data_IF_145137104814
#
_entry.id   IF_145137104814
#
_cell.length_a   1.000
_cell.length_b   1.000
_cell.length_c   1.000
_cell.angle_alpha   90.00
_cell.angle_beta   90.00
_cell.angle_gamma   90.00
#
_symmetry.space_group_name_H-M   'P 1'
#
loop_
_entity.id
_entity.type
_entity.pdbx_description
1 polymer ?
#
# COMPACT_ATOMS: atom_id res chain seq x y z
N UNK A 1 -6.80 -12.43 -29.28
CA UNK A 1 -7.31 -12.69 -27.63
C UNK A 1 -7.36 -11.84 -26.89
N UNK A 2 -8.02 -10.99 -26.34
CA UNK A 2 -7.83 -10.22 -24.87
C UNK A 2 -7.41 -10.61 -24.18
N UNK A 3 -6.02 -10.05 -23.50
CA UNK A 3 -5.66 -10.36 -22.25
C UNK A 3 -6.09 -10.26 -21.06
N UNK A 4 -6.43 -11.76 -20.66
CA UNK A 4 -6.84 -11.53 -18.99
C UNK A 4 -5.93 -11.08 -18.34
N UNK A 5 -6.52 -9.95 -17.43
CA UNK A 5 -5.14 -9.51 -16.21
C UNK A 5 -6.02 -9.82 -14.78
N UNK A 6 -5.23 -9.98 -14.14
CA UNK A 6 -5.61 -10.17 -12.43
C UNK A 6 -4.90 -9.34 -11.65
N UNK A 7 -5.64 -9.53 -10.43
CA UNK A 7 -5.08 -8.43 -9.68
C UNK A 7 -4.47 -9.27 -8.31
N UNK A 8 -3.65 -9.20 -7.82
CA UNK A 8 -3.00 -10.01 -6.93
C UNK A 8 -3.02 -9.15 -5.26
N UNK A 9 -3.50 -9.58 -4.27
CA UNK A 9 -3.51 -9.07 -3.19
C UNK A 9 -2.62 -9.93 -1.92
N UNK A 10 -1.76 -9.34 -1.53
CA UNK A 10 -0.39 -9.88 -0.42
C UNK A 10 -0.27 -8.83 0.33
N UNK A 11 0.40 -9.66 1.82
CA UNK A 11 1.23 -9.30 2.92
C UNK A 11 2.56 -9.19 3.01
N UNK A 12 2.80 -8.41 3.66
CA UNK A 12 4.45 -8.22 3.64
C UNK A 12 4.78 -7.69 4.67
N UNK A 13 5.54 -8.34 5.70
CA UNK A 13 5.16 -8.52 7.19
C UNK A 13 6.60 -9.07 7.83
N UNK A 14 7.09 -9.24 9.35
CA UNK A 14 8.45 -9.87 9.60
C UNK A 14 9.70 -9.19 8.93
N UNK A 15 10.78 -10.20 8.97
CA UNK A 15 12.30 -9.45 8.47
C UNK A 15 11.99 -9.33 6.90
N UNK A 16 10.88 -9.09 6.12
CA UNK A 16 10.36 -8.75 4.39
C UNK A 16 10.40 -7.34 4.46
N UNK A 17 10.08 -6.46 5.61
CA UNK A 17 10.13 -5.23 5.64
C UNK A 17 11.30 -4.48 5.30
N UNK A 18 12.17 -5.28 5.38
CA UNK A 18 13.75 -4.68 5.04
C UNK A 18 13.90 -4.67 3.85
N UNK A 19 12.90 -5.25 2.72
CA UNK A 19 13.77 -5.39 1.58
C UNK A 19 13.01 -4.17 0.46
N UNK A 20 13.24 -3.34 -0.63
CA UNK A 20 13.26 -2.91 -1.30
C UNK A 20 11.72 -2.88 -2.20
N UNK A 21 11.22 -2.24 -3.11
CA UNK A 21 10.06 -2.35 -4.16
C UNK A 21 10.83 -3.22 -5.35
N UNK A 22 12.17 -3.03 -5.53
CA UNK A 22 12.82 -4.11 -6.64
C UNK A 22 12.87 -5.21 -6.03
N UNK A 23 13.23 -5.53 -5.02
CA UNK A 23 13.38 -6.81 -4.79
C UNK A 23 12.51 -7.54 -4.37
N UNK A 24 11.02 -6.93 -3.59
CA UNK A 24 9.88 -7.54 -4.04
C UNK A 24 9.55 -7.85 -4.98
N UNK A 25 9.61 -7.04 -6.11
CA UNK A 25 9.51 -7.13 -7.85
C UNK A 25 9.85 -8.72 -8.01
N UNK A 26 11.43 -8.55 -8.13
CA UNK A 26 12.21 -9.57 -8.29
C UNK A 26 11.52 -11.14 -7.78
N UNK A 27 11.12 -10.83 -6.41
CA UNK A 27 10.92 -12.00 -5.43
C UNK A 27 9.40 -12.45 -6.28
N UNK A 28 8.74 -11.45 -6.46
CA UNK A 28 7.42 -12.26 -7.25
C UNK A 28 7.74 -12.76 -8.51
N UNK A 29 8.18 -12.18 -9.35
CA UNK A 29 8.83 -13.01 -10.56
C UNK A 29 9.42 -14.33 -10.52
N UNK A 30 10.10 -14.58 -9.37
CA UNK A 30 10.47 -15.93 -9.02
C UNK A 30 9.54 -16.75 -8.48
N UNK A 31 8.68 -16.06 -7.71
CA UNK A 31 7.29 -17.14 -7.28
C UNK A 31 6.68 -17.38 -8.34
N UNK A 32 5.91 -16.48 -9.13
CA UNK A 32 5.62 -16.66 -10.58
C UNK A 32 5.96 -17.89 -11.13
N UNK A 33 7.25 -17.88 -11.23
CA UNK A 33 7.77 -18.92 -12.21
C UNK A 33 7.69 -20.48 -11.71
N UNK A 34 7.95 -20.47 -10.20
CA UNK A 34 8.26 -21.67 -9.47
C UNK A 34 6.54 -21.86 -9.07
N UNK A 35 5.40 -20.86 -8.70
CA UNK A 35 3.98 -21.44 -8.86
C UNK A 35 3.47 -22.26 -9.81
N UNK A 36 4.30 -22.07 -10.89
CA UNK A 36 3.15 -21.66 -12.42
C UNK A 36 2.34 -20.90 -13.20
N UNK A 37 2.34 -20.30 -12.58
CA UNK A 37 1.03 -19.23 -12.89
C UNK A 37 1.43 -18.54 -14.74
N UNK A 38 0.10 -18.49 -15.38
CA UNK A 38 0.68 -18.29 -16.61
C UNK A 38 0.65 -17.35 -16.97
N UNK A 39 1.74 -16.18 -16.53
CA UNK A 39 1.77 -14.75 -16.52
C UNK A 39 2.62 -14.91 -17.97
N UNK A 40 1.83 -13.19 -18.57
CA UNK A 40 2.61 -12.98 -19.79
C UNK A 40 3.81 -12.28 -19.55
N UNK A 41 4.60 -12.02 -20.91
CA UNK A 41 5.55 -11.25 -20.99
C UNK A 41 5.61 -10.37 -21.91
N UNK A 42 5.81 -9.10 -21.76
CA UNK A 42 6.40 -7.92 -23.41
C UNK A 42 7.09 -8.73 -24.50
N UNK A 43 6.80 -8.05 -25.44
CA UNK A 43 6.74 -8.31 -26.76
C UNK A 43 9.02 -8.05 -27.42
N UNK A 44 9.75 -8.20 -27.72
CA UNK A 44 10.70 -7.68 -28.14
C UNK A 44 11.96 -8.65 -27.63
N UNK A 45 13.23 -7.88 -27.75
CA UNK A 45 14.52 -8.47 -27.63
C UNK A 45 15.00 -8.90 -25.96
N UNK A 46 14.09 -8.42 -25.15
CA UNK A 46 14.23 -8.68 -23.95
C UNK A 46 12.61 -8.59 -23.24
N UNK A 47 12.18 -9.54 -23.06
CA UNK A 47 11.13 -9.98 -22.60
C UNK A 47 11.38 -10.38 -21.11
N UNK A 48 10.30 -9.18 -20.49
CA UNK A 48 9.81 -9.14 -18.85
C UNK A 48 8.46 -9.70 -18.61
N UNK A 49 8.11 -10.18 -17.40
CA UNK A 49 6.94 -10.67 -16.84
C UNK A 49 6.31 -9.16 -17.14
N UNK A 50 5.27 -9.53 -17.40
CA UNK A 50 3.76 -8.09 -17.54
C UNK A 50 3.27 -7.83 -15.86
N UNK A 51 4.05 -6.92 -14.92
CA UNK A 51 3.24 -6.88 -13.57
C UNK A 51 3.96 -5.35 -13.22
N UNK A 52 2.97 -4.70 -12.89
CA UNK A 52 2.60 -3.82 -11.89
C UNK A 52 2.27 -3.40 -10.91
N UNK A 53 2.84 -3.15 -9.90
CA UNK A 53 2.65 -2.11 -8.51
C UNK A 53 1.37 -1.22 -8.47
N UNK A 54 0.59 -1.13 -7.57
CA UNK A 54 -0.58 -0.03 -7.15
C UNK A 54 0.37 0.47 -6.41
N UNK A 55 0.95 0.44 -5.50
CA UNK A 55 1.45 1.64 -4.47
C UNK A 55 2.99 1.13 -4.08
N UNK A 56 3.55 0.79 -3.97
CA UNK A 56 4.58 0.44 -3.88
C UNK A 56 5.16 0.88 -2.19
N UNK A 57 5.46 -0.31 -1.00
CA UNK A 57 5.65 0.00 0.10
C UNK A 57 6.74 0.48 0.51
N UNK A 58 7.42 1.54 1.57
CA UNK A 58 8.69 2.05 1.60
C UNK A 58 9.64 0.81 2.57
N UNK A 59 10.67 0.49 2.66
CA UNK A 59 11.52 0.52 3.44
C UNK A 59 11.14 0.51 4.62
N UNK A 60 11.24 -0.88 5.87
CA UNK A 60 10.89 -0.56 7.22
C UNK A 60 9.56 -1.03 7.22
N UNK A 61 8.16 -0.47 6.31
CA UNK A 61 7.15 -0.78 7.19
C UNK A 61 6.59 -1.91 6.67
N UNK A 62 5.25 -2.65 7.65
CA UNK A 62 4.90 -4.08 6.80
C UNK A 62 3.03 -3.50 6.57
N UNK A 63 2.90 -4.62 5.83
CA UNK A 63 1.77 -3.84 4.98
C UNK A 63 0.26 -5.45 5.14
N UNK A 64 -0.91 -5.34 5.21
CA UNK A 64 -1.62 -5.88 5.08
C UNK A 64 -2.20 -6.55 3.62
N UNK A 65 -2.69 -5.01 3.03
CA UNK A 65 -2.89 -5.04 1.89
C UNK A 65 -1.96 -4.62 0.75
N UNK A 66 -1.00 -5.31 0.15
CA UNK A 66 -0.14 -4.89 -1.04
C UNK A 66 -1.06 -5.36 -2.21
N UNK A 67 -0.70 -4.62 -3.63
CA UNK A 67 -1.51 -4.91 -4.78
C UNK A 67 -0.36 -4.96 -5.85
N UNK A 68 -0.60 -5.78 -6.68
CA UNK A 68 0.03 -5.41 -8.12
C UNK A 68 -0.88 -6.23 -9.45
N UNK A 69 -0.90 -5.72 -10.16
CA UNK A 69 -1.48 -6.93 -11.41
C UNK A 69 -0.85 -7.56 -12.50
N UNK A 70 -0.99 -8.21 -12.99
CA UNK A 70 -0.06 -9.04 -14.14
C UNK A 70 -1.13 -9.37 -15.46
N UNK A 71 -0.62 -9.90 -16.29
CA UNK A 71 -1.32 -10.05 -17.22
C UNK A 71 -1.20 -11.91 -17.57
N UNK A 72 -2.42 -12.39 -17.78
CA UNK A 72 -2.28 -13.93 -17.99
C UNK A 72 -1.93 -14.37 -19.30
N UNK A 73 -0.88 -15.37 -19.76
CA UNK A 73 -1.54 -16.24 -21.15
C UNK A 73 -2.86 -17.25 -20.88
N UNK A 74 -3.46 -17.13 -20.13
CA UNK A 74 -4.58 -18.06 -19.81
C UNK A 74 -4.91 -18.68 -18.73
N UNK A 75 -6.45 -18.83 -18.58
CA UNK A 75 -6.79 -18.70 -16.67
C UNK A 75 -6.24 -19.65 -16.04
N UNK A 76 -6.39 -19.00 -14.49
CA UNK A 76 -5.88 -19.94 -13.74
C UNK A 76 -7.30 -19.87 -12.40
N UNK A 77 -7.64 -20.86 -11.90
CA UNK A 77 -8.74 -20.46 -10.54
C UNK A 77 -8.31 -19.71 -9.65
N UNK A 78 -8.47 -18.68 -9.26
CA UNK A 78 -8.13 -17.51 -8.32
C UNK A 78 -7.94 -18.36 -7.07
N UNK A 79 -9.03 -19.62 -6.29
CA UNK A 79 -8.11 -20.21 -5.58
C UNK A 79 -7.06 -21.10 -5.42
N UNK A 80 -6.87 -21.68 -6.65
CA UNK A 80 -6.04 -22.65 -6.96
C UNK A 80 -4.13 -21.72 -7.16
N UNK A 81 -4.50 -20.25 -8.19
CA UNK A 81 -3.48 -19.69 -7.91
C UNK A 81 -2.83 -19.25 -6.15
N UNK A 82 -3.93 -18.86 -5.67
CA UNK A 82 -3.45 -18.24 -3.97
C UNK A 82 -2.98 -19.54 -3.69
N UNK A 83 -3.10 -20.96 -3.40
CA UNK A 83 -2.84 -21.95 -3.31
C UNK A 83 -1.18 -22.04 -3.55
N UNK A 84 -1.06 -22.33 -5.18
CA UNK A 84 0.42 -22.64 -5.55
C UNK A 84 1.76 -21.07 -5.20
N UNK A 85 0.56 -20.02 -5.09
CA UNK A 85 2.16 -19.18 -4.90
C UNK A 85 2.27 -18.96 -3.31
N UNK A 86 1.18 -19.23 -2.63
CA UNK A 86 1.73 -19.55 -0.77
C UNK A 86 2.06 -20.77 -0.71
N UNK A 87 2.56 -22.16 -1.25
CA UNK A 87 3.15 -22.85 -1.38
C UNK A 87 4.54 -22.32 -1.79
N UNK A 88 4.75 -21.22 -2.48
CA UNK A 88 6.19 -21.03 -2.71
C UNK A 88 6.88 -19.81 -2.08
N UNK A 89 6.15 -19.35 -1.28
CA UNK A 89 6.30 -17.71 -0.10
C UNK A 89 7.31 -18.26 0.65
N UNK A 90 8.05 -17.36 0.78
CA UNK A 90 9.47 -17.43 2.24
C UNK A 90 7.80 -16.84 3.42
N UNK A 91 8.33 -17.06 4.44
CA UNK A 91 7.88 -16.49 6.20
C UNK A 91 8.32 -14.64 5.38
N UNK A 92 6.88 -13.90 6.17
CA UNK A 92 6.93 -12.32 5.76
C UNK A 92 6.49 -12.23 4.37
N UNK A 93 5.91 -12.99 3.66
CA UNK A 93 4.86 -12.76 2.22
C UNK A 93 3.94 -13.63 2.14
N UNK A 94 2.72 -13.56 2.12
CA UNK A 94 1.30 -14.04 2.02
C UNK A 94 0.77 -13.71 0.44
N UNK A 95 -0.16 -14.10 -0.23
CA UNK A 95 -0.92 -13.86 -0.62
C UNK A 95 -2.01 -14.16 -0.53
N UNK A 96 -3.18 -13.24 -0.40
CA UNK A 96 -3.73 -13.12 -0.01
C UNK A 96 -5.36 -13.29 -0.56
N UNK A 97 -5.27 -12.81 -1.76
CA UNK A 97 -6.44 -12.82 -3.25
C UNK A 97 -5.55 -12.30 -4.18
N UNK A 98 -6.75 -13.53 -5.11
CA UNK A 98 -6.62 -13.47 -6.87
C UNK A 98 -7.27 -13.50 -7.53
N UNK A 99 -7.51 -11.87 -8.55
CA UNK A 99 -8.88 -11.94 -8.87
C UNK A 99 -8.67 -11.39 -10.04
N UNK A 100 -9.71 -11.58 -11.55
CA UNK A 100 -9.57 -10.66 -12.22
C UNK A 100 -10.13 -9.33 -12.42
N UNK A 101 -9.72 -8.67 -13.17
CA UNK A 101 -9.94 -7.23 -13.42
C UNK A 101 -10.19 -7.00 -14.38
N UNK A 102 -10.90 -5.65 -15.55
CA UNK A 102 -11.39 -5.36 -16.43
C UNK A 102 -9.78 -4.74 -17.45
N UNK A 103 -9.65 -5.00 -18.30
CA UNK A 103 -8.09 -4.86 -19.36
C UNK A 103 -7.85 -3.60 -19.48
N UNK A 104 -8.56 -2.44 -19.34
CA UNK A 104 -8.44 -1.08 -19.42
C UNK A 104 -7.88 -0.67 -18.48
N UNK A 105 -6.56 -0.13 -19.40
CA UNK A 105 -5.36 1.00 -18.64
C UNK A 105 -5.86 1.59 -17.28
N UNK A 106 -6.99 2.32 -17.64
CA UNK A 106 -7.66 2.62 -16.55
C UNK A 106 -7.58 2.45 -15.24
N UNK A 107 -8.15 0.78 -15.63
CA UNK A 107 -8.48 -0.04 -14.25
C UNK A 107 -7.10 -0.68 -13.31
N UNK A 108 -6.20 -0.21 -13.99
CA UNK A 108 -4.77 -0.64 -13.30
C UNK A 108 -4.58 -0.19 -11.91
N UNK A 109 -4.29 -1.10 -10.72
CA UNK A 109 -4.28 -0.53 -9.58
C UNK A 109 -3.37 1.06 -9.23
N UNK A 110 -2.39 1.27 -10.05
CA UNK A 110 -1.59 2.86 -9.74
C UNK A 110 -2.37 3.64 -10.34
N UNK A 111 -3.51 3.41 -11.13
CA UNK A 111 -4.48 4.26 -11.76
C UNK A 111 -5.72 4.68 -10.88
N UNK A 112 -5.77 3.82 -10.30
CA UNK A 112 -7.51 3.83 -9.23
C UNK A 112 -6.65 4.37 -7.67
N UNK A 113 -5.76 3.92 -7.18
CA UNK A 113 -5.83 4.16 -5.99
C UNK A 113 -5.95 5.51 -5.35
N UNK A 114 -6.49 5.95 -4.33
CA UNK A 114 -7.61 6.88 -3.92
C UNK A 114 -6.63 7.13 -2.33
N UNK A 115 -6.79 5.97 -1.44
CA UNK A 115 -6.56 6.44 -0.20
C UNK A 115 -5.92 4.80 0.18
N UNK A 116 -5.23 4.79 1.28
CA UNK A 116 -4.15 3.93 1.93
C UNK A 116 -4.73 4.38 3.48
N UNK A 117 -4.98 2.97 4.45
CA UNK A 117 -4.87 2.95 5.68
C UNK A 117 -3.70 2.41 6.41
N UNK A 118 -3.31 3.03 7.55
CA UNK A 118 -2.08 2.80 8.52
C UNK A 118 -2.51 2.75 9.79
N UNK A 119 -1.53 2.18 10.40
CA UNK A 119 -1.50 1.98 11.87
C UNK A 119 -0.11 2.92 11.91
N UNK A 120 0.00 3.88 12.84
CA UNK A 120 1.35 4.32 13.49
C UNK A 120 1.30 3.47 15.26
N UNK A 121 2.38 2.47 15.00
CA UNK A 121 2.74 1.90 16.09
C UNK A 121 3.91 2.23 17.51
N UNK A 122 3.40 3.18 18.35
CA UNK A 122 4.81 3.52 18.84
C UNK A 122 5.50 2.30 19.14
N UNK A 123 6.84 2.45 19.54
CA UNK A 123 8.18 1.45 19.84
C UNK A 123 8.28 1.73 21.40
N UNK A 124 7.71 2.27 22.06
CA UNK A 124 7.54 2.33 23.59
C UNK A 124 5.77 2.96 24.02
N UNK A 125 5.21 2.36 24.50
CA UNK A 125 3.51 2.79 24.75
C UNK A 125 3.84 3.49 25.81
N UNK A 126 4.88 4.20 26.63
CA UNK A 126 4.55 4.71 27.74
C UNK A 126 4.53 6.18 26.75
N UNK A 127 4.62 6.23 25.74
CA UNK A 127 4.94 7.49 25.05
C UNK A 127 3.58 7.69 24.41
N UNK A 128 2.40 7.75 24.80
CA UNK A 128 1.43 7.98 23.87
C UNK A 128 0.91 9.72 23.53
N UNK A 129 0.60 9.46 22.22
CA UNK A 129 -0.10 10.62 22.10
C UNK A 129 -1.58 10.65 22.61
N UNK A 130 -2.18 12.09 23.12
CA UNK A 130 -3.29 12.03 23.62
C UNK A 130 -4.56 11.69 22.61
N UNK A 131 -5.57 11.09 22.30
CA UNK A 131 -6.96 11.51 22.23
C UNK A 131 -7.18 13.35 21.17
N UNK A 132 -7.01 13.68 22.82
CA UNK A 132 -7.35 15.71 22.36
C UNK A 132 -6.37 16.23 21.63
N UNK A 133 -5.19 16.04 21.75
CA UNK A 133 -4.09 16.33 20.64
C UNK A 133 -4.28 15.81 19.35
N UNK A 134 -4.79 14.37 19.26
CA UNK A 134 -5.97 14.46 17.55
C UNK A 134 -6.95 14.86 17.51
N UNK A 135 -7.39 15.05 17.98
CA UNK A 135 -8.82 16.44 17.77
C UNK A 135 -8.25 17.61 17.71
N UNK A 136 -7.53 18.06 18.21
CA UNK A 136 -6.80 19.51 18.48
C UNK A 136 -6.46 19.71 16.72
N UNK A 137 -5.32 18.22 16.59
CA UNK A 137 -4.64 18.31 15.16
C UNK A 137 -5.77 18.52 13.69
N UNK A 138 -6.67 17.50 14.23
CA UNK A 138 -7.62 17.35 13.04
C UNK A 138 -9.06 19.20 13.24
N UNK A 139 -8.62 19.59 13.85
CA UNK A 139 -9.78 20.78 14.20
C UNK A 139 -9.23 22.09 13.27
N UNK A 140 -7.73 21.86 12.92
CA UNK A 140 -7.00 22.81 12.36
C UNK A 140 -7.83 22.87 10.62
N UNK A 141 -7.76 24.27 10.21
CA UNK A 141 -8.14 24.51 9.03
C UNK A 141 -6.99 24.09 7.76
N UNK A 142 -5.86 24.38 8.22
CA UNK A 142 -4.93 23.90 7.64
C UNK A 142 -3.39 23.25 8.43
N UNK A 143 -2.26 22.42 8.11
CA UNK A 143 -1.78 21.62 8.47
C UNK A 143 -0.62 21.70 7.06
N UNK A 144 0.01 22.21 7.67
CA UNK A 144 1.38 23.56 6.68
C UNK A 144 2.44 22.41 7.36
N UNK A 145 2.88 21.82 6.02
CA UNK A 145 4.55 20.77 6.01
C UNK A 145 5.36 21.25 4.79
N UNK A 146 6.45 21.52 5.38
CA UNK A 146 7.63 21.23 4.00
C UNK A 146 8.02 19.68 3.48
N UNK A 147 7.83 19.81 2.30
CA UNK A 147 7.27 18.84 1.69
C UNK A 147 8.97 18.85 0.55
N UNK A 148 10.43 17.97 0.88
CA UNK A 148 11.10 17.90 0.04
C UNK A 148 10.84 17.00 -1.00
N UNK A 149 11.63 17.65 -2.32
CA UNK A 149 11.81 17.27 -3.88
C UNK A 149 12.97 16.95 -3.96
N UNK A 150 13.33 16.26 -5.09
CA UNK A 150 14.35 16.20 -5.82
C UNK A 150 15.26 17.77 -6.03
N UNK A 151 14.68 18.38 -6.15
CA UNK A 151 14.79 20.02 -7.17
C UNK A 151 14.29 21.28 -5.83
N UNK A 152 13.10 21.08 -5.26
CA UNK A 152 12.72 22.05 -4.18
C UNK A 152 12.59 21.79 -3.11
N UNK A 153 12.10 22.53 -2.23
CA UNK A 153 11.09 22.60 -0.87
C UNK A 153 10.01 23.09 -1.46
N UNK A 154 8.80 22.35 -0.64
CA UNK A 154 7.28 23.55 -1.27
C UNK A 154 6.67 23.14 -0.03
N UNK A 155 6.15 24.29 0.71
CA UNK A 155 4.99 24.04 1.82
C UNK A 155 3.70 23.35 1.41
N UNK A 156 3.34 22.80 1.92
CA UNK A 156 2.18 22.05 1.89
C UNK A 156 1.07 21.79 2.85
N UNK A 157 -0.40 22.08 2.34
CA UNK A 157 -0.99 21.98 3.46
C UNK A 157 -1.68 20.06 3.12
N UNK A 158 -1.37 19.65 4.51
CA UNK A 158 -1.80 18.33 4.32
C UNK A 158 -3.07 17.67 4.55
N UNK A 159 -3.64 18.78 5.79
CA UNK A 159 -4.99 18.63 6.12
C UNK A 159 -5.94 18.22 5.56
N UNK A 160 -6.80 18.78 4.60
CA UNK A 160 -7.35 17.90 2.57
C UNK A 160 -6.91 16.29 2.85
N UNK A 161 -5.75 16.00 3.00
CA UNK A 161 -4.92 14.89 2.40
C UNK A 161 -5.24 13.39 3.93
N UNK A 162 -5.65 13.94 5.27
CA UNK A 162 -5.76 13.02 6.36
C UNK A 162 -7.80 13.16 5.88
N UNK A 163 -7.82 11.90 5.76
CA UNK A 163 -9.54 11.64 5.67
C UNK A 163 -9.87 11.24 7.04
N UNK A 164 -8.90 10.39 7.36
CA UNK A 164 -9.71 9.67 9.01
C UNK A 164 -8.19 9.81 10.00
N UNK A 165 -8.47 10.04 11.51
CA UNK A 165 -7.32 9.50 12.16
C UNK A 165 -8.34 9.42 13.72
N UNK A 166 -7.68 8.72 14.11
CA UNK A 166 -7.98 8.05 15.47
C UNK A 166 -7.04 7.59 16.13
N UNK A 167 -7.11 7.68 17.56
CA UNK A 167 -6.59 6.60 18.66
C UNK A 167 -7.34 5.31 18.98
N UNK A 168 -6.34 4.16 18.29
CA UNK A 168 -6.59 3.02 19.24
C UNK A 168 -5.85 2.02 19.32
N UNK A 169 -6.50 2.40 20.51
CA UNK A 169 -4.92 1.89 22.15
C UNK A 169 -3.91 3.08 22.17
N UNK A 170 -2.85 2.27 22.19
CA UNK A 170 -1.13 2.91 22.25
C UNK A 170 -1.42 3.49 20.93
N UNK A 171 -1.64 3.00 19.42
CA UNK A 171 -1.91 2.86 18.19
C UNK A 171 -2.54 4.16 17.75
N UNK A 172 -2.31 4.72 16.50
CA UNK A 172 -2.56 6.35 15.69
C UNK A 172 -2.99 5.30 14.51
N UNK A 173 -4.75 5.09 14.52
CA UNK A 173 -4.71 5.24 13.14
C UNK A 173 -5.13 6.35 12.19
N UNK A 174 -4.79 5.99 11.04
CA UNK A 174 -4.96 6.84 9.64
C UNK A 174 -5.85 6.59 8.57
N UNK A 175 -6.01 7.33 7.55
CA UNK A 175 -6.44 6.58 6.81
C UNK A 175 -6.06 8.20 5.61
N UNK A 176 -5.06 8.40 4.96
CA UNK A 176 -4.43 8.96 4.07
C UNK A 176 -4.93 8.99 2.51
N UNK A 177 -5.49 10.19 1.90
CA UNK A 177 -5.06 10.07 0.55
C UNK A 177 -3.64 9.85 -0.20
N UNK A 178 -3.90 8.78 -1.52
CA UNK A 178 -2.49 7.91 -1.65
C UNK A 178 -2.95 8.12 -3.52
N UNK A 179 -1.97 7.59 -4.00
CA UNK A 179 -1.62 7.33 -5.11
C UNK A 179 -0.70 8.36 -6.21
N UNK A 180 -0.97 8.65 -7.78
CA UNK A 180 -0.11 9.27 -8.77
C UNK A 180 -0.17 10.73 -8.30
N UNK A 181 -1.90 11.04 -8.20
CA UNK A 181 -1.77 12.59 -7.87
C UNK A 181 -1.30 13.47 -6.56
N UNK A 182 -2.00 12.39 -5.34
CA UNK A 182 -1.54 13.46 -4.36
C UNK A 182 -1.35 11.67 -3.18
N UNK A 183 -0.29 11.71 -2.65
CA UNK A 183 0.67 10.83 -2.15
C UNK A 183 1.21 11.26 -0.46
N UNK A 184 0.70 11.02 0.17
CA UNK A 184 0.66 11.99 1.85
C UNK A 184 1.41 10.28 2.84
N UNK A 185 2.61 10.34 3.03
CA UNK A 185 3.24 9.48 4.16
C UNK A 185 2.71 9.46 5.44
N UNK A 186 2.47 8.61 6.40
CA UNK A 186 1.83 8.20 7.46
C UNK A 186 3.50 9.15 8.50
N UNK A 187 4.25 9.06 8.00
CA UNK A 187 5.56 9.52 8.82
C UNK A 187 5.30 11.04 8.45
N UNK A 188 5.21 11.37 7.63
CA UNK A 188 4.53 12.97 7.54
C UNK A 188 3.59 13.60 8.24
N UNK A 189 2.59 12.78 8.54
CA UNK A 189 1.31 13.34 9.17
C UNK A 189 1.49 13.05 10.45
N UNK A 190 2.17 11.85 11.24
CA UNK A 190 2.82 11.91 12.64
C UNK A 190 3.85 12.88 13.09
N UNK A 191 4.85 13.30 11.77
CA UNK A 191 5.99 14.81 12.18
C UNK A 191 5.12 15.66 12.48
N UNK A 192 4.19 15.94 11.82
CA UNK A 192 3.39 17.12 11.93
C UNK A 192 2.62 17.17 13.30
N UNK A 193 1.67 16.05 13.79
CA UNK A 193 1.26 16.21 15.28
C UNK A 193 2.00 15.82 16.29
N UNK A 194 3.02 15.76 16.01
CA UNK A 194 3.95 15.89 16.85
C UNK A 194 5.10 16.91 17.20
N UNK A 195 5.31 17.36 16.27
CA UNK A 195 5.93 18.94 16.36
C UNK A 195 4.51 20.08 17.11
N UNK A 196 3.63 19.66 16.29
CA UNK A 196 2.04 20.56 17.06
C UNK A 196 2.12 20.26 18.66
N UNK A 197 2.24 18.78 19.28
CA UNK A 197 2.15 18.96 20.49
C UNK A 197 3.44 19.55 21.52
N UNK A 198 4.50 19.77 20.99
CA UNK A 198 5.24 20.13 21.53
C UNK A 198 6.40 18.76 21.82
N UNK A 199 5.90 17.72 21.40
CA UNK A 199 6.58 16.02 21.57
C UNK A 199 7.90 16.40 21.39
N UNK A 200 8.76 15.85 22.06
CA UNK A 200 10.23 15.02 21.89
C UNK A 200 10.40 13.72 20.88
N UNK A 201 9.15 13.26 20.33
CA UNK A 201 9.25 12.01 19.83
C UNK A 201 9.03 12.61 18.24
N UNK A 202 10.15 11.40 17.72
CA UNK A 202 10.54 11.74 16.29
C UNK A 202 9.75 10.03 15.85
N UNK A 203 8.37 10.46 14.49
CA UNK A 203 7.86 10.15 14.01
C UNK A 203 8.72 8.81 12.69
N UNK A 204 9.76 8.63 13.10
CA UNK A 204 10.79 7.50 12.18
C UNK A 204 11.63 7.06 13.51
N UNK A 205 12.09 7.43 13.95
CA UNK A 205 12.42 6.67 15.31
C UNK A 205 11.67 5.90 16.60
N UNK A 206 10.80 6.93 16.71
CA UNK A 206 9.81 6.11 17.80
C UNK A 206 8.94 6.08 17.31
N UNK A 207 8.62 5.18 16.04
CA UNK A 207 7.09 4.57 15.42
C UNK A 207 7.54 3.77 14.24
N UNK A 208 6.74 2.80 14.40
CA UNK A 208 6.11 1.76 13.55
C UNK A 208 5.44 2.36 12.53
N UNK A 209 5.08 1.79 10.97
CA UNK A 209 4.29 1.81 10.09
C UNK A 209 3.88 0.65 10.12
N UNK A 210 2.03 0.72 9.95
CA UNK A 210 1.73 -0.72 8.99
C UNK A 210 0.80 -0.04 8.19
N UNK A 211 0.49 -0.60 7.35
CA UNK A 211 -0.57 -0.32 5.95
C UNK A 211 -1.34 -1.74 6.48
N UNK A 212 -2.76 -1.02 6.33
CA UNK A 212 -3.81 -1.79 6.70
C UNK A 212 -4.44 -2.26 5.39
N UNK A 213 -4.89 -1.40 4.58
CA UNK A 213 -4.97 -1.48 3.45
C UNK A 213 -4.74 -0.03 2.22
N UNK A 214 -4.73 -0.58 0.69
CA UNK A 214 -4.90 0.71 -0.14
C UNK A 214 -6.81 0.55 -0.28
N UNK A 215 -6.46 1.61 -1.01
CA UNK A 215 -8.42 1.97 -1.81
C UNK A 215 -8.27 2.74 -3.05
N UNK A 216 -9.52 2.40 -3.71
CA UNK A 216 -9.76 3.12 -4.80
C UNK A 216 -11.75 3.37 -4.66
N UNK A 217 -11.87 4.19 -5.17
CA UNK A 217 -13.55 4.86 -5.32
C UNK A 217 -14.17 3.77 -6.32
N UNK A 218 -15.07 3.28 -5.67
CA UNK A 218 -16.19 2.62 -6.55
C UNK A 218 -17.56 3.33 -6.24
N UNK A 219 -18.19 4.08 -7.21
CA UNK A 219 -19.22 4.94 -6.71
C UNK A 219 -18.80 6.44 -5.58
N UNK A 220 -19.19 6.39 -4.66
CA UNK A 220 -19.46 7.09 -3.66
C UNK A 220 -18.15 6.68 -2.66
N UNK A 221 -17.93 5.28 -2.54
CA UNK A 221 -17.13 4.88 -1.75
C UNK A 221 -16.00 4.66 -1.83
N UNK A 222 -15.24 4.46 -0.94
CA UNK A 222 -13.70 3.85 -0.87
C UNK A 222 -14.21 2.24 -0.80
N UNK A 223 -13.07 1.49 -0.97
CA UNK A 223 -13.55 0.14 -1.15
C UNK A 223 -11.59 -0.84 -1.49
N UNK A 224 -11.43 -1.33 -1.05
CA UNK A 224 -10.48 -2.26 -1.38
C UNK A 224 -10.42 -2.76 -2.96
N UNK A 225 -8.45 -3.18 -2.94
CA UNK A 225 -8.79 -2.79 -4.66
C UNK A 225 -9.17 -4.27 -5.13
N UNK A 226 -9.13 -5.01 -4.40
CA UNK A 226 -9.60 -6.42 -5.07
C UNK A 226 -11.01 -6.59 -4.80
N UNK A 227 -11.97 -5.88 -4.06
CA UNK A 227 -13.16 -5.70 -4.28
C UNK A 227 -13.45 -5.32 -5.70
N UNK A 228 -13.37 -4.67 -6.74
CA UNK A 228 -12.98 -4.13 -7.81
C UNK A 228 -12.80 -5.20 -8.92
N UNK A 229 -12.55 -6.36 -8.20
CA UNK A 229 -12.24 -8.22 -9.20
C UNK A 229 -13.30 -9.23 -8.86
N UNK A 230 -13.44 -9.60 -9.97
CA UNK A 230 -14.19 -11.18 -10.06
C UNK A 230 -13.23 -12.44 -9.75
N UNK A 231 -13.88 -13.24 -8.80
CA UNK A 231 -12.80 -14.37 -8.80
C UNK A 231 -12.93 -15.26 -10.06
N UNK A 232 -11.94 -15.92 -10.37
CA UNK A 232 -11.45 -16.88 -11.67
C UNK A 232 -12.19 -18.03 -10.82
N UNK A 233 -13.17 -18.91 -11.69
CA UNK A 233 -13.36 -20.50 -11.57
C UNK A 233 -12.53 -20.91 -12.50
#
# INVERSE_FOLDING_TARGET
MSALKARIKFRKYGVMKFIGHLDVMRYFQKAMRRAEIPIAFTQGFSPHMIMSFANPLGVGLTSDGEYFDIELTGPVASKEAVRRLNEVMAEGMEVVSFVQIPEEKKATGMAIIEAADYLALPKDETKEVTEAAIQDFLSREEILVVKQTKKSEKEVNIRPWILEMEKQGASIFMKVCAGSSTNLKPELVMSALLKQTGSNLDAEADYRYHRLENYARKDEALVPLDALGTEIV
#
